data_IF_279920029722
#
_entry.id   IF_279920029722
#
_cell.length_a   1.000
_cell.length_b   1.000
_cell.length_c   1.000
_cell.angle_alpha   90.00
_cell.angle_beta   90.00
_cell.angle_gamma   90.00
#
_symmetry.space_group_name_H-M   'P 1'
#
loop_
_entity.id
_entity.type
_entity.pdbx_description
1 polymer ?
#
# COMPACT_ATOMS: atom_id res chain seq x y z
N UNK A 1 15.03 13.74 -0.07
CA UNK A 1 14.13 13.15 1.00
C UNK A 1 12.89 14.18 1.02
N UNK A 2 13.03 15.19 1.34
CA UNK A 2 11.94 15.97 1.49
C UNK A 2 10.90 16.57 0.19
N UNK A 3 11.36 15.99 -1.03
CA UNK A 3 10.77 16.06 -2.43
C UNK A 3 9.87 14.88 -2.65
N UNK A 4 10.22 14.31 -1.91
CA UNK A 4 9.35 12.78 -1.59
C UNK A 4 8.16 13.09 -1.02
N UNK A 5 7.80 13.81 -0.04
CA UNK A 5 7.11 13.79 0.71
C UNK A 5 5.92 14.61 0.29
N UNK A 6 6.62 15.41 -0.64
CA UNK A 6 5.45 16.86 -1.34
C UNK A 6 4.33 16.24 -2.40
N UNK A 7 5.22 14.79 -2.75
CA UNK A 7 4.11 14.11 -3.25
C UNK A 7 2.85 12.94 -2.94
N UNK A 8 1.55 13.38 -3.72
CA UNK A 8 0.38 12.89 -2.87
C UNK A 8 1.08 11.11 -3.22
N UNK A 9 0.99 10.47 -1.48
CA UNK A 9 1.47 8.85 -1.83
C UNK A 9 3.11 8.95 -1.49
N UNK A 10 3.59 9.75 -0.90
CA UNK A 10 4.78 10.06 0.09
C UNK A 10 4.82 9.27 1.23
N UNK A 11 5.27 8.28 1.50
CA UNK A 11 5.39 7.73 2.86
C UNK A 11 6.22 7.67 3.79
N UNK A 12 6.03 7.77 4.91
CA UNK A 12 7.34 8.15 5.70
C UNK A 12 8.67 7.24 5.73
N UNK A 13 8.35 6.23 4.25
CA UNK A 13 9.97 5.61 4.22
C UNK A 13 10.41 6.23 3.00
N UNK A 14 10.08 7.58 2.61
CA UNK A 14 10.44 8.72 1.88
C UNK A 14 11.99 9.23 2.12
N UNK A 15 11.82 9.36 4.10
CA UNK A 15 12.48 9.71 4.73
C UNK A 15 13.78 9.07 5.15
N UNK A 16 13.71 7.12 4.85
CA UNK A 16 14.79 6.78 4.83
C UNK A 16 16.54 7.39 4.60
N UNK A 17 16.39 8.09 3.05
CA UNK A 17 17.80 8.50 3.32
C UNK A 17 18.10 9.30 3.72
N UNK A 18 17.16 10.57 4.58
CA UNK A 18 17.62 12.09 5.33
C UNK A 18 18.00 11.12 6.63
N UNK A 19 17.64 10.18 6.87
CA UNK A 19 17.55 9.71 8.21
C UNK A 19 19.11 8.82 8.68
N UNK A 20 19.11 8.32 7.07
CA UNK A 20 20.40 7.90 7.23
C UNK A 20 21.75 8.67 7.00
N UNK A 21 21.54 9.73 6.28
CA UNK A 21 22.30 11.06 6.43
C UNK A 21 22.18 11.68 7.58
N UNK A 22 21.55 11.66 8.33
CA UNK A 22 22.22 12.28 9.57
C UNK A 22 22.19 10.85 10.50
N UNK A 23 22.07 10.01 10.21
CA UNK A 23 23.12 8.60 10.97
C UNK A 23 24.45 8.95 10.86
N UNK A 24 24.99 9.23 9.90
CA UNK A 24 25.90 8.99 9.54
C UNK A 24 26.90 10.27 9.86
N UNK A 25 26.25 11.54 9.92
CA UNK A 25 26.84 12.57 10.40
C UNK A 25 27.07 12.73 11.73
N UNK A 26 25.81 12.40 12.42
CA UNK A 26 25.96 11.99 13.88
C UNK A 26 27.23 10.95 14.22
N UNK A 27 27.69 9.95 13.42
CA UNK A 27 28.58 9.10 13.94
C UNK A 27 29.77 9.36 13.40
N UNK A 28 30.20 10.64 12.57
CA UNK A 28 31.19 11.33 12.11
C UNK A 28 31.40 12.84 13.03
N UNK A 29 30.54 12.86 13.38
CA UNK A 29 30.75 14.11 14.71
C UNK A 29 31.14 13.74 16.19
N UNK A 30 30.16 12.33 16.20
CA UNK A 30 31.06 11.69 17.65
C UNK A 30 32.65 11.13 17.40
N UNK A 31 32.58 10.44 16.23
CA UNK A 31 33.56 9.70 15.77
C UNK A 31 35.24 11.30 16.47
N UNK A 32 35.03 12.16 15.46
CA UNK A 32 35.42 13.54 16.10
C UNK A 32 35.23 14.10 17.45
N UNK A 33 34.70 14.15 17.64
CA UNK A 33 34.58 14.53 19.49
C UNK A 33 35.59 13.73 20.02
N UNK A 34 35.31 12.36 20.21
CA UNK A 34 35.97 11.22 20.73
C UNK A 34 37.68 11.00 20.50
N UNK A 35 37.46 11.52 19.09
CA UNK A 35 39.54 11.81 19.10
C UNK A 35 39.96 12.74 19.47
N UNK A 36 39.04 14.26 19.55
CA UNK A 36 39.85 15.37 21.00
C UNK A 36 40.42 14.48 22.22
N UNK A 37 41.46 15.05 21.83
CA UNK A 37 41.99 14.85 24.07
C UNK A 37 40.92 16.38 24.68
N UNK A 38 40.07 15.24 25.61
CA UNK A 38 38.59 16.33 26.35
C UNK A 38 39.58 16.54 27.54
N UNK A 39 40.01 17.20 27.75
CA UNK A 39 40.97 17.57 28.85
C UNK A 39 40.06 18.04 29.99
N UNK A 40 38.74 18.52 29.71
CA UNK A 40 37.93 19.23 30.62
C UNK A 40 36.23 18.51 31.48
N UNK A 41 36.22 18.29 32.60
CA UNK A 41 35.36 17.60 32.81
C UNK A 41 33.70 17.67 32.36
N UNK A 42 33.87 19.54 32.05
CA UNK A 42 32.39 20.15 31.03
C UNK A 42 32.21 18.59 29.77
N UNK A 43 33.33 18.54 28.90
CA UNK A 43 33.26 18.53 27.95
C UNK A 43 33.33 17.05 27.86
N UNK A 44 33.56 16.28 28.95
CA UNK A 44 33.16 14.28 29.30
C UNK A 44 31.76 14.55 29.36
N UNK A 45 31.22 15.14 30.28
CA UNK A 45 29.58 15.34 30.48
C UNK A 45 28.97 15.87 29.35
N UNK A 46 29.16 16.42 28.37
CA UNK A 46 28.64 16.68 27.12
C UNK A 46 28.90 15.46 25.92
N UNK A 47 29.81 14.93 25.99
CA UNK A 47 30.04 13.40 25.50
C UNK A 47 29.02 12.79 25.76
N UNK A 48 29.23 12.29 27.33
CA UNK A 48 28.17 11.59 28.04
C UNK A 48 26.57 11.13 27.79
N UNK A 49 26.34 12.95 27.63
CA UNK A 49 25.11 13.21 27.38
C UNK A 49 24.41 12.93 26.25
N UNK A 50 25.39 13.49 25.05
CA UNK A 50 25.42 13.12 23.69
C UNK A 50 25.40 11.89 23.52
N UNK A 51 26.22 10.55 24.07
CA UNK A 51 25.47 9.47 23.92
C UNK A 51 24.72 8.68 24.39
N UNK A 52 24.34 9.67 25.41
CA UNK A 52 23.06 9.17 26.01
C UNK A 52 21.50 9.28 25.31
N UNK A 53 21.89 10.51 24.76
CA UNK A 53 20.60 11.07 23.61
C UNK A 53 20.55 10.13 22.89
N UNK A 54 21.70 9.41 22.00
CA UNK A 54 21.67 8.66 20.67
C UNK A 54 21.39 7.72 21.49
N UNK A 55 21.45 6.95 22.69
CA UNK A 55 21.18 5.81 22.88
C UNK A 55 19.60 5.56 22.98
N UNK A 56 18.97 7.04 23.59
CA UNK A 56 17.45 6.64 23.64
C UNK A 56 17.24 7.10 22.28
N UNK A 57 17.07 7.55 21.49
CA UNK A 57 17.11 7.94 20.32
C UNK A 57 17.17 6.39 19.59
N UNK A 58 18.45 6.01 19.83
CA UNK A 58 18.09 4.34 18.93
C UNK A 58 16.63 3.18 19.84
N UNK A 59 16.53 3.33 20.64
CA UNK A 59 15.58 3.00 21.82
C UNK A 59 14.26 3.25 21.23
N UNK A 60 13.92 4.77 21.03
CA UNK A 60 12.56 5.00 20.79
C UNK A 60 12.30 4.79 19.55
N UNK A 61 13.49 4.07 18.96
CA UNK A 61 13.23 3.89 17.14
C UNK A 61 13.19 2.38 16.73
N UNK A 62 13.49 1.28 18.00
CA UNK A 62 13.46 0.10 18.43
C UNK A 62 11.81 0.09 17.80
N UNK A 63 11.45 -0.63 17.50
CA UNK A 63 10.67 -0.91 16.76
C UNK A 63 9.76 -2.63 16.52
N UNK A 64 9.19 -3.40 17.29
CA UNK A 64 8.91 -4.64 16.93
C UNK A 64 8.86 -5.12 15.59
N UNK A 65 9.50 -6.03 14.82
CA UNK A 65 9.24 -5.80 13.29
C UNK A 65 8.70 -7.46 12.86
N UNK A 66 8.71 -8.23 14.17
CA UNK A 66 7.66 -9.36 14.15
C UNK A 66 6.51 -9.03 13.11
N UNK A 67 5.35 -8.28 13.63
CA UNK A 67 4.41 -8.04 12.46
C UNK A 67 4.28 -8.18 11.05
N UNK A 68 5.78 -7.45 10.94
CA UNK A 68 6.07 -6.71 9.43
C UNK A 68 6.36 -8.26 8.58
N UNK A 69 6.81 -9.13 9.40
CA UNK A 69 7.55 -10.56 8.62
C UNK A 69 6.54 -11.30 8.06
N UNK A 70 6.32 -11.23 7.10
CA UNK A 70 5.28 -12.83 6.53
C UNK A 70 5.42 -14.02 7.29
N UNK A 71 4.63 -14.09 7.94
CA UNK A 71 4.70 -15.54 8.36
C UNK A 71 4.13 -17.08 7.54
N UNK A 72 4.45 -18.56 7.67
CA UNK A 72 3.44 -19.28 6.89
C UNK A 72 2.19 -18.90 6.62
N UNK A 73 1.34 -18.49 7.96
CA UNK A 73 -0.05 -18.08 7.59
C UNK A 73 -0.21 -17.17 6.57
N UNK A 74 0.12 -16.23 6.61
CA UNK A 74 0.27 -15.22 5.65
C UNK A 74 0.46 -15.63 4.06
N UNK A 75 1.75 -16.48 4.13
CA UNK A 75 1.69 -17.23 2.15
C UNK A 75 0.53 -18.12 2.26
N UNK A 76 0.05 -19.08 3.12
CA UNK A 76 -1.55 -19.83 2.91
C UNK A 76 -2.64 -18.92 2.87
N UNK A 77 -2.91 -17.38 3.30
CA UNK A 77 -3.41 -16.49 2.78
C UNK A 77 -3.40 -16.04 1.63
N UNK A 78 -2.37 -15.57 1.07
CA UNK A 78 -2.05 -15.14 -0.24
C UNK A 78 -2.17 -15.89 -1.14
N UNK A 79 -2.52 -17.42 -0.87
CA UNK A 79 -2.76 -18.54 -1.88
C UNK A 79 -4.20 -18.35 -1.97
N UNK A 80 -4.82 -18.49 -0.74
CA UNK A 80 -6.40 -18.45 -1.17
C UNK A 80 -6.90 -17.67 -1.83
N UNK A 81 -6.53 -16.04 -1.64
CA UNK A 81 -6.66 -15.10 -2.78
C UNK A 81 -6.20 -15.30 -3.91
N UNK A 82 -5.54 -15.88 -4.42
CA UNK A 82 -5.21 -16.39 -5.57
C UNK A 82 -6.47 -17.41 -6.02
N UNK A 83 -6.63 -18.58 -5.45
CA UNK A 83 -6.80 -19.16 -5.89
C UNK A 83 -8.63 -18.81 -5.69
N UNK A 84 -8.98 -17.86 -4.93
CA UNK A 84 -10.09 -17.33 -4.86
C UNK A 84 -10.33 -16.55 -6.12
N UNK A 85 -9.51 -15.76 -6.58
CA UNK A 85 -9.46 -15.18 -8.26
C UNK A 85 -9.50 -15.88 -8.83
N UNK A 86 -8.81 -17.04 -9.14
CA UNK A 86 -8.51 -17.82 -10.31
C UNK A 86 -10.38 -18.51 -10.55
N UNK A 87 -10.85 -18.80 -9.38
CA UNK A 87 -12.17 -19.32 -9.20
C UNK A 87 -13.40 -18.08 -10.06
N UNK A 88 -13.39 -16.83 -9.20
CA UNK A 88 -13.81 -15.83 -10.25
C UNK A 88 -13.66 -15.84 -11.38
N UNK A 89 -12.17 -15.86 -11.87
CA UNK A 89 -12.30 -15.99 -13.25
C UNK A 89 -13.28 -17.17 -14.35
N UNK A 90 -12.62 -18.50 -13.68
CA UNK A 90 -13.38 -19.60 -14.24
C UNK A 90 -14.70 -19.40 -14.31
N UNK A 91 -14.98 -18.73 -13.61
CA UNK A 91 -17.03 -18.97 -12.82
C UNK A 91 -17.63 -18.13 -13.91
N UNK A 92 -17.48 -17.04 -13.77
CA UNK A 92 -17.62 -15.74 -14.51
C UNK A 92 -17.06 -15.04 -14.95
N UNK A 93 -15.59 -15.58 -15.79
CA UNK A 93 -15.29 -14.88 -17.39
C UNK A 93 -13.96 -13.85 -16.59
N UNK A 94 -13.62 -12.90 -17.36
CA UNK A 94 -12.63 -11.78 -17.09
C UNK A 94 -12.93 -10.91 -16.40
N UNK A 95 -11.55 -10.58 -15.31
CA UNK A 95 -11.41 -10.17 -13.70
C UNK A 95 -11.05 -8.83 -14.04
N UNK A 96 -11.74 -7.90 -13.47
CA UNK A 96 -11.18 -6.40 -13.03
C UNK A 96 -11.09 -5.96 -12.17
N UNK A 97 -9.69 -5.76 -11.68
CA UNK A 97 -9.54 -5.16 -10.33
C UNK A 97 -9.15 -3.50 -9.81
N UNK A 98 -9.46 -3.10 -9.03
CA UNK A 98 -9.30 -1.93 -9.16
C UNK A 98 -8.87 -1.26 -8.20
N UNK A 99 -7.64 -2.19 -7.70
CA UNK A 99 -6.96 -1.95 -6.44
C UNK A 99 -5.85 -2.65 -6.07
N UNK A 100 -5.91 -3.68 -6.75
CA UNK A 100 -4.54 -5.14 -6.75
C UNK A 100 -4.63 -6.28 -7.53
N UNK A 101 -4.85 -5.13 -9.08
CA UNK A 101 -3.93 -5.92 -10.30
C UNK A 101 -2.87 -6.66 -10.64
N UNK A 102 -1.86 -6.60 -9.17
CA UNK A 102 -0.61 -7.55 -9.06
C UNK A 102 -1.52 -9.34 -8.86
N UNK A 103 -2.32 -8.82 -7.92
CA UNK A 103 -3.24 -10.21 -7.98
C UNK A 103 -3.06 -11.03 -9.17
N UNK A 104 -3.93 -10.43 -9.58
CA UNK A 104 -4.58 -10.47 -11.41
C UNK A 104 -3.45 -11.34 -12.21
N UNK A 105 -1.92 -11.02 -11.83
CA UNK A 105 -0.67 -11.69 -12.33
C UNK A 105 -0.50 -13.05 -12.24
N UNK A 106 -0.61 -12.90 -10.77
CA UNK A 106 -0.66 -13.57 -9.55
C UNK A 106 -1.07 -15.16 -10.28
N UNK A 107 -2.18 -14.68 -10.42
CA UNK A 107 -3.25 -15.84 -10.89
C UNK A 107 -3.26 -16.11 -12.39
N UNK A 108 -2.04 -15.54 -13.04
CA UNK A 108 -2.09 -16.05 -14.43
C UNK A 108 -3.08 -15.25 -15.46
N UNK A 109 -3.54 -14.18 -15.26
CA UNK A 109 -4.73 -13.11 -15.61
C UNK A 109 -3.57 -12.39 -16.84
N UNK A 110 -3.42 -12.25 -18.14
CA UNK A 110 -2.77 -12.22 -18.67
C UNK A 110 -2.89 -10.25 -18.83
N UNK A 111 -3.84 -9.86 -18.35
CA UNK A 111 -4.57 -8.48 -18.55
C UNK A 111 -3.21 -7.61 -17.32
N UNK A 112 -2.82 -6.87 -17.33
CA UNK A 112 -2.47 -5.87 -16.03
C UNK A 112 -3.30 -4.37 -15.82
N UNK A 113 -3.75 -4.88 -14.90
CA UNK A 113 -4.70 -3.94 -14.37
C UNK A 113 -4.01 -2.20 -13.31
N UNK A 114 -4.51 -1.55 -13.35
CA UNK A 114 -4.11 -0.27 -12.60
C UNK A 114 -4.02 -0.56 -11.38
N UNK A 115 -2.91 -0.12 -10.42
CA UNK A 115 -2.47 0.09 -9.30
C UNK A 115 -3.31 0.94 -8.59
N UNK A 116 -3.67 0.61 -7.16
CA UNK A 116 -4.53 1.66 -6.86
C UNK A 116 -3.57 3.00 -6.30
N UNK A 117 -2.69 2.83 -5.85
CA UNK A 117 -2.18 4.06 -5.80
C UNK A 117 -1.91 5.08 -7.11
N UNK A 118 -1.76 4.44 -7.88
CA UNK A 118 -1.63 4.77 -9.54
C UNK A 118 -2.91 5.92 -9.47
N UNK A 119 -4.29 5.28 -9.60
CA UNK A 119 -5.01 5.71 -9.74
C UNK A 119 -5.82 6.34 -8.70
N UNK A 120 -5.19 6.57 -6.84
CA UNK A 120 -5.42 7.49 -6.11
C UNK A 120 -4.21 8.82 -6.31
N UNK A 121 -3.24 8.44 -7.00
CA UNK A 121 -2.76 10.13 -7.41
C UNK A 121 -3.21 10.74 -8.54
N UNK A 122 -2.97 10.10 -9.55
CA UNK A 122 -4.34 10.88 -10.59
C UNK A 122 -5.86 11.55 -10.06
N UNK A 123 -6.22 10.85 -9.05
CA UNK A 123 -7.75 11.40 -8.94
C UNK A 123 -7.55 12.38 -7.68
N UNK A 124 -6.11 12.14 -6.48
CA UNK A 124 -6.28 13.18 -6.39
C UNK A 124 -5.25 14.18 -5.89
N UNK A 125 -4.99 14.39 -7.69
CA UNK A 125 -4.42 16.03 -8.30
C UNK A 125 -5.56 16.53 -8.87
N UNK A 126 -6.61 16.31 -8.90
CA UNK A 126 -8.11 16.55 -9.37
C UNK A 126 -7.91 17.81 -10.24
N UNK A 127 -7.05 17.62 -10.93
CA UNK A 127 -7.00 17.96 -12.19
C UNK A 127 -7.65 17.57 -13.48
N UNK A 128 -8.63 18.77 -14.22
CA UNK A 128 -9.52 17.53 -15.33
C UNK A 128 -8.93 17.02 -16.30
N UNK A 129 -7.76 17.73 -16.22
CA UNK A 129 -7.17 17.06 -17.67
C UNK A 129 -6.56 15.41 -17.62
N UNK A 130 -6.14 15.29 -16.54
CA UNK A 130 -6.11 13.85 -16.15
C UNK A 130 -7.29 12.42 -15.77
N UNK A 131 -7.77 13.37 -14.92
CA UNK A 131 -8.68 12.75 -14.33
C UNK A 131 -10.32 12.45 -14.64
N UNK A 132 -10.86 13.15 -16.02
CA UNK A 132 -12.18 13.17 -16.64
C UNK A 132 -11.38 12.41 -17.73
N UNK A 133 -10.70 11.91 -18.42
CA UNK A 133 -10.19 10.59 -19.49
C UNK A 133 -10.64 9.54 -18.90
N UNK A 134 -9.34 9.45 -17.53
CA UNK A 134 -9.66 7.90 -16.64
C UNK A 134 -10.68 7.80 -16.39
N UNK A 135 -11.79 8.96 -15.57
CA UNK A 135 -13.17 8.49 -15.32
C UNK A 135 -13.93 7.98 -16.41
N UNK A 136 -14.02 9.04 -17.70
CA UNK A 136 -14.62 8.49 -18.73
C UNK A 136 -14.35 7.14 -18.89
N UNK A 137 -12.91 6.36 -19.65
CA UNK A 137 -12.84 4.93 -19.91
C UNK A 137 -13.04 4.22 -18.67
N UNK A 138 -12.63 4.31 -17.60
CA UNK A 138 -13.13 3.51 -16.71
C UNK A 138 -14.82 3.28 -16.59
N UNK A 139 -15.75 4.43 -17.00
CA UNK A 139 -17.17 4.11 -16.97
C UNK A 139 -17.41 3.00 -18.22
N UNK A 140 -16.59 3.59 -19.84
CA UNK A 140 -16.70 3.14 -20.36
C UNK A 140 -16.71 1.41 -20.54
N UNK A 141 -15.35 1.26 -20.03
CA UNK A 141 -15.16 -0.06 -19.35
C UNK A 141 -16.27 -0.93 -18.51
N UNK A 142 -16.96 -0.38 -17.61
CA UNK A 142 -17.75 -0.71 -17.14
C UNK A 142 -19.20 -0.87 -17.53
N UNK A 143 -19.79 -0.37 -18.55
CA UNK A 143 -20.98 -0.04 -19.45
C UNK A 143 -20.87 -1.10 -20.61
N UNK A 144 -19.26 -1.51 -21.42
CA UNK A 144 -19.07 -2.61 -22.27
C UNK A 144 -19.41 -3.79 -21.43
N UNK A 145 -19.09 -4.07 -20.42
CA UNK A 145 -19.53 -4.83 -19.69
C UNK A 145 -18.43 -6.05 -20.20
N UNK A 146 -16.84 -5.58 -20.65
CA UNK A 146 -15.74 -6.14 -20.67
C UNK A 146 -15.08 -7.36 -20.15
N UNK A 147 -15.35 -6.89 -18.52
CA UNK A 147 -14.94 -7.57 -17.50
C UNK A 147 -16.25 -7.83 -16.88
N UNK A 148 -16.16 -9.32 -16.84
CA UNK A 148 -17.48 -10.17 -16.59
C UNK A 148 -17.59 -9.99 -14.94
N UNK A 149 -16.53 -9.62 -13.94
CA UNK A 149 -15.71 -10.04 -12.71
C UNK A 149 -15.45 -9.08 -12.44
N UNK A 150 -15.86 -8.21 -11.37
CA UNK A 150 -15.07 -6.91 -10.60
C UNK A 150 -14.62 -7.11 -9.37
N UNK A 151 -13.63 -7.41 -9.15
CA UNK A 151 -13.53 -7.55 -7.35
C UNK A 151 -12.64 -6.62 -7.03
N UNK A 152 -13.32 -5.71 -5.67
CA UNK A 152 -13.18 -4.50 -5.26
C UNK A 152 -12.89 -5.10 -3.73
N UNK A 153 -12.28 -3.15 -3.10
CA UNK A 153 -12.60 -3.48 -1.61
C UNK A 153 -13.44 -2.58 -1.05
N UNK A 154 -14.23 -2.71 -0.45
CA UNK A 154 -15.39 -1.77 -0.26
C UNK A 154 -15.11 -0.21 0.87
N UNK A 155 -13.73 -0.67 1.56
CA UNK A 155 -13.15 0.76 2.14
C UNK A 155 -12.89 1.34 1.07
N UNK A 156 -12.32 0.98 -0.57
CA UNK A 156 -11.76 1.97 -1.21
C UNK A 156 -12.74 2.28 -2.36
N UNK A 157 -12.94 3.85 -2.08
CA UNK A 157 -13.98 4.59 -3.02
C UNK A 157 -13.08 5.37 -3.57
N UNK A 158 -12.23 4.99 -4.39
CA UNK A 158 -11.35 6.29 -5.00
C UNK A 158 -11.13 6.83 -6.16
N UNK A 159 -12.49 6.20 -6.82
CA UNK A 159 -12.63 6.64 -7.90
C UNK A 159 -13.86 7.60 -8.16
N UNK A 160 -13.45 8.65 -8.10
CA UNK A 160 -14.91 9.84 -8.37
C UNK A 160 -15.97 10.02 -8.84
N UNK A 161 -17.06 10.79 -8.42
CA UNK A 161 -18.23 10.63 -9.41
C UNK A 161 -19.42 9.58 -9.65
N UNK A 162 -19.93 9.26 -10.96
CA UNK A 162 -20.72 8.17 -10.79
C UNK A 162 -20.71 6.73 -10.87
N UNK A 163 -19.16 6.40 -11.15
CA UNK A 163 -18.60 5.38 -10.72
C UNK A 163 -19.37 4.14 -10.25
N UNK A 164 -19.56 4.52 -8.61
CA UNK A 164 -20.37 3.58 -8.39
C UNK A 164 -21.99 3.43 -8.72
N UNK A 165 -22.46 4.47 -8.75
CA UNK A 165 -23.93 4.41 -9.92
C UNK A 165 -23.59 3.14 -10.76
N UNK A 166 -23.12 3.32 -11.86
CA UNK A 166 -22.71 2.68 -13.05
C UNK A 166 -22.05 1.46 -12.36
N UNK A 167 -21.32 1.25 -11.86
CA UNK A 167 -21.15 -0.44 -11.35
C UNK A 167 -22.51 -0.94 -10.88
N UNK A 168 -23.24 -0.22 -9.68
CA UNK A 168 -24.43 -1.30 -9.44
C UNK A 168 -25.86 -1.20 -10.50
N UNK A 169 -25.68 -0.16 -11.35
CA UNK A 169 -26.30 -0.23 -12.68
C UNK A 169 -26.34 -1.69 -13.53
N UNK A 170 -24.95 -1.69 -13.74
CA UNK A 170 -24.66 -2.57 -14.26
C UNK A 170 -24.08 -3.99 -14.41
N UNK A 171 -23.75 -4.29 -13.18
CA UNK A 171 -23.24 -4.92 -12.41
C UNK A 171 -24.07 -5.82 -10.84
N UNK A 172 -24.05 -6.78 -10.48
CA UNK A 172 -24.80 -7.29 -9.44
C UNK A 172 -23.70 -7.71 -8.26
N UNK A 173 -23.96 -6.93 -7.45
CA UNK A 173 -23.50 -7.62 -6.13
C UNK A 173 -23.60 -9.31 -5.49
N UNK A 174 -22.86 -9.95 -5.99
CA UNK A 174 -22.65 -11.34 -5.40
C UNK A 174 -22.77 -11.73 -4.25
N UNK A 175 -21.70 -10.99 -3.33
CA UNK A 175 -21.52 -10.73 -1.56
C UNK A 175 -19.94 -10.96 -1.85
N UNK A 176 -19.56 -11.53 -0.80
CA UNK A 176 -18.11 -11.42 -0.43
C UNK A 176 -17.08 -12.32 -1.42
N UNK A 177 -15.88 -11.92 -1.92
CA UNK A 177 -14.52 -13.06 -1.99
C UNK A 177 -14.56 -14.12 -1.79
N UNK A 178 -14.60 -13.82 -0.24
CA UNK A 178 -14.16 -14.61 0.93
C UNK A 178 -15.41 -15.30 1.74
N UNK A 179 -15.43 -16.34 2.07
CA UNK A 179 -16.53 -16.81 2.97
C UNK A 179 -15.88 -16.49 4.28
N UNK A 180 -17.10 -16.52 5.43
CA UNK A 180 -17.26 -15.83 6.73
C UNK A 180 -16.06 -16.96 7.31
N UNK A 181 -15.06 -15.95 8.24
CA UNK A 181 -14.09 -16.21 8.99
C UNK A 181 -12.90 -16.27 7.96
N UNK A 182 -12.71 -16.69 6.58
CA UNK A 182 -11.53 -16.35 6.09
C UNK A 182 -11.32 -15.03 5.27
N UNK A 183 -12.12 -13.97 5.85
CA UNK A 183 -11.92 -12.64 5.08
C UNK A 183 -10.75 -11.85 6.34
N UNK A 184 -11.09 -12.69 8.05
CA UNK A 184 -10.30 -12.05 9.12
C UNK A 184 -8.90 -12.34 8.92
N UNK A 185 -8.55 -13.68 8.26
CA UNK A 185 -7.63 -14.05 7.29
C UNK A 185 -6.25 -13.05 6.71
N UNK A 186 -7.41 -12.32 5.86
CA UNK A 186 -6.76 -11.89 4.88
C UNK A 186 -6.26 -10.33 5.07
N UNK A 187 -5.25 -10.41 5.75
CA UNK A 187 -5.08 -9.17 6.42
C UNK A 187 -3.40 -8.81 5.69
N UNK A 188 -3.27 -7.97 4.57
CA UNK A 188 -1.62 -7.50 4.11
C UNK A 188 -0.71 -7.32 5.87
N UNK A 189 0.59 -7.89 5.63
CA UNK A 189 1.38 -7.84 6.93
C UNK A 189 1.74 -6.20 6.75
N UNK A 190 1.84 -5.77 5.67
CA UNK A 190 2.49 -4.03 5.33
C UNK A 190 1.42 -3.31 5.04
N UNK A 191 1.81 -1.90 5.51
CA UNK A 191 0.88 -0.37 5.88
C UNK A 191 -0.44 -0.08 5.37
N UNK A 192 -0.84 -0.72 4.18
CA UNK A 192 -2.43 -0.94 3.70
C UNK A 192 -3.03 -1.95 3.67
N UNK A 193 -4.18 -1.97 4.67
CA UNK A 193 -4.86 -2.63 5.37
C UNK A 193 -6.47 -2.47 4.41
N UNK A 194 -6.34 -2.40 2.82
CA UNK A 194 -6.87 -3.09 2.03
C UNK A 194 -7.50 -4.17 1.53
N UNK A 195 -8.57 -5.00 1.60
CA UNK A 195 -8.55 -6.36 1.36
C UNK A 195 -9.47 -6.02 0.35
N UNK A 196 -9.24 -7.06 -0.99
CA UNK A 196 -10.54 -7.13 -1.85
C UNK A 196 -11.50 -8.25 -1.40
N UNK A 197 -13.10 -7.86 -1.03
CA UNK A 197 -13.80 -8.74 -0.47
C UNK A 197 -15.08 -8.56 -0.89
N UNK A 198 -15.29 -7.84 -1.54
CA UNK A 198 -16.50 -7.80 -2.88
C UNK A 198 -16.17 -8.03 -3.88
N UNK A 199 -17.45 -9.47 -4.73
CA UNK A 199 -17.82 -9.95 -5.75
C UNK A 199 -18.87 -9.38 -6.82
N UNK A 200 -18.54 -8.48 -7.92
CA UNK A 200 -19.31 -8.16 -8.64
C UNK A 200 -19.32 -8.94 -10.06
N UNK A 201 -20.93 -9.33 -10.65
CA UNK A 201 -21.08 -10.30 -11.92
C UNK A 201 -22.03 -9.39 -12.26
N UNK A 202 -21.85 -9.61 -14.10
CA UNK A 202 -22.80 -8.97 -14.71
C UNK A 202 -23.92 -9.96 -14.82
N UNK A 203 -24.77 -9.65 -14.68
CA UNK A 203 -26.41 -10.06 -14.34
C UNK A 203 -26.26 -11.05 -15.37
#
# INVERSE_FOLDING_TARGET
>A
AFSGMIHNGGYLNALIPYCALLSLLAGVAIGWITKQEVTGRVLRRLQAVGAGLLMLQFAMLMYDQRPAIPRRRDVATGKLMIDRWRRARAEHGPVLSLGFGYYGMLAGDPEIHAHTMALSDIFKTADPKYTAPLTEDLQRVLKSRRYRTIIRDESFSLVPGDFDQTLRTTYRQQGALFEPGEADRVWPPTAFHCRPNELWTVP
#
